data_IF_301571596646
#
_entry.id   IF_301571596646
#
_cell.length_a   1.000
_cell.length_b   1.000
_cell.length_c   1.000
_cell.angle_alpha   90.00
_cell.angle_beta   90.00
_cell.angle_gamma   90.00
#
_symmetry.space_group_name_H-M   'P 1'
#
loop_
_entity.id
_entity.type
_entity.pdbx_description
1 polymer ?
#
# COMPACT_ATOMS: atom_id res chain seq x y z
N UNK A 1 -37.00 0.76 -1.69
CA UNK A 1 -35.74 2.09 -1.20
C UNK A 1 -34.64 1.02 -2.83
N UNK A 2 -34.64 2.06 -3.54
CA UNK A 2 -33.57 1.71 -4.36
C UNK A 2 -32.44 1.82 -4.02
N UNK A 3 -31.43 0.89 -4.27
CA UNK A 3 -29.58 1.10 -3.24
C UNK A 3 -29.46 1.76 -4.62
N UNK A 4 -29.17 3.34 -4.07
CA UNK A 4 -27.99 4.29 -4.78
C UNK A 4 -26.55 3.75 -4.70
N UNK A 5 -26.32 2.49 -4.26
CA UNK A 5 -25.05 2.25 -4.19
C UNK A 5 -24.49 0.66 -5.11
N UNK A 6 -25.91 0.93 -6.10
CA UNK A 6 -25.63 -0.80 -6.68
C UNK A 6 -25.04 -0.28 -8.36
N UNK A 7 -24.70 1.04 -8.84
CA UNK A 7 -23.79 0.97 -10.19
C UNK A 7 -22.76 2.04 -9.99
N UNK A 8 -21.94 2.15 -8.57
CA UNK A 8 -20.14 2.72 -8.75
C UNK A 8 -19.67 1.36 -8.72
N UNK A 9 -19.26 1.10 -9.72
CA UNK A 9 -18.36 0.38 -10.44
C UNK A 9 -17.12 1.51 -10.04
N UNK A 10 -16.58 0.93 -9.01
CA UNK A 10 -14.95 1.35 -8.56
C UNK A 10 -14.53 1.65 -9.48
N UNK A 11 -13.42 2.32 -10.02
CA UNK A 11 -12.00 2.97 -11.23
C UNK A 11 -11.23 1.56 -10.90
N UNK A 12 -11.43 0.68 -10.28
CA UNK A 12 -10.60 -0.30 -10.27
C UNK A 12 -10.89 -1.50 -9.60
N UNK A 13 -10.55 -2.63 -10.41
CA UNK A 13 -10.94 -3.42 -10.73
C UNK A 13 -10.60 -4.82 -9.41
N UNK A 14 -11.10 -5.14 -9.00
CA UNK A 14 -10.46 -6.32 -7.65
C UNK A 14 -10.29 -7.41 -7.92
N UNK A 15 -9.17 -8.02 -7.56
CA UNK A 15 -8.99 -9.42 -8.16
C UNK A 15 -8.55 -10.34 -6.63
N UNK A 16 -9.92 -10.94 -6.01
CA UNK A 16 -9.51 -11.83 -5.26
C UNK A 16 -8.64 -12.87 -5.69
N UNK A 17 -7.50 -13.55 -4.34
CA UNK A 17 -6.88 -13.97 -4.74
C UNK A 17 -5.97 -13.79 -6.05
N UNK A 18 -5.58 -12.79 -5.92
CA UNK A 18 -4.34 -12.37 -6.71
C UNK A 18 -3.14 -13.05 -6.68
N UNK A 19 -2.68 -13.62 -5.55
CA UNK A 19 -1.94 -14.59 -5.12
C UNK A 19 -2.17 -15.95 -4.49
N UNK A 20 -1.65 -16.82 -4.31
CA UNK A 20 -2.02 -17.79 -4.21
C UNK A 20 -1.47 -18.29 -2.75
N UNK A 21 -1.88 -18.88 -1.45
CA UNK A 21 -1.63 -18.87 -0.19
C UNK A 21 0.02 -19.36 0.12
N UNK A 22 0.58 -20.02 -0.59
CA UNK A 22 2.28 -19.88 -0.65
C UNK A 22 2.93 -18.66 -0.97
N UNK A 23 2.61 -18.10 -2.12
CA UNK A 23 3.05 -16.97 -2.36
C UNK A 23 2.35 -15.23 -1.54
N UNK A 24 1.57 -15.54 -0.78
CA UNK A 24 1.19 -14.41 0.22
C UNK A 24 1.74 -14.70 1.16
N UNK A 25 2.49 -16.01 1.84
CA UNK A 25 3.26 -15.89 3.04
C UNK A 25 4.61 -15.69 3.00
N UNK A 26 4.59 -16.12 1.91
CA UNK A 26 6.62 -15.58 1.26
C UNK A 26 6.05 -14.27 1.16
N UNK A 27 5.99 -13.52 0.27
CA UNK A 27 5.76 -11.74 0.67
C UNK A 27 5.43 -11.55 1.57
N UNK A 28 4.29 -11.85 2.71
CA UNK A 28 4.16 -11.45 3.89
C UNK A 28 5.78 -11.33 4.76
N UNK A 29 6.56 -12.33 5.17
CA UNK A 29 7.85 -12.92 5.29
C UNK A 29 9.15 -11.89 4.79
N UNK A 30 8.80 -11.85 3.65
CA UNK A 30 9.76 -10.60 3.30
C UNK A 30 9.65 -9.32 3.67
N UNK A 31 8.24 -8.97 3.68
CA UNK A 31 7.88 -7.63 3.80
C UNK A 31 8.23 -7.30 5.47
N UNK A 32 8.09 -8.49 6.23
CA UNK A 32 8.85 -7.71 7.56
C UNK A 32 10.47 -7.75 7.97
N UNK A 33 11.58 -8.00 6.72
CA UNK A 33 12.98 -7.54 6.98
C UNK A 33 13.25 -6.39 5.92
N UNK A 34 11.94 -5.33 5.70
CA UNK A 34 12.20 -4.46 5.08
C UNK A 34 12.44 -3.29 5.90
N UNK A 35 13.49 -2.68 5.48
CA UNK A 35 13.57 -1.16 6.27
C UNK A 35 12.51 0.01 6.26
N UNK A 36 11.85 -0.43 7.28
CA UNK A 36 10.43 0.02 7.25
C UNK A 36 10.76 1.98 8.59
N UNK A 37 10.42 2.87 7.78
CA UNK A 37 10.30 4.11 8.44
C UNK A 37 9.23 4.89 8.10
N UNK A 38 9.01 5.92 9.37
CA UNK A 38 8.11 6.74 9.32
C UNK A 38 8.40 7.86 8.92
N UNK A 39 7.94 8.55 7.54
CA UNK A 39 8.43 9.57 6.85
C UNK A 39 7.27 11.03 7.27
N UNK A 40 7.62 11.89 7.19
CA UNK A 40 6.55 13.01 7.57
C UNK A 40 6.02 13.54 5.87
N UNK A 41 4.56 14.23 5.97
CA UNK A 41 4.25 14.76 4.65
C UNK A 41 3.35 16.24 5.29
N UNK A 42 3.91 16.87 4.36
CA UNK A 42 3.21 18.25 4.17
C UNK A 42 1.72 18.76 3.66
N UNK A 43 1.01 18.41 5.24
CA UNK A 43 -0.59 19.37 4.89
C UNK A 43 -0.72 20.57 5.72
N UNK A 44 -1.76 20.98 4.95
CA UNK A 44 -2.49 22.59 5.81
C UNK A 44 -1.28 23.16 6.11
N UNK A 45 -0.05 23.61 5.76
CA UNK A 45 1.03 24.34 6.34
C UNK A 45 2.16 23.92 6.94
N UNK A 46 1.75 22.53 7.36
CA UNK A 46 2.53 21.83 8.50
C UNK A 46 2.95 20.42 8.16
N UNK A 47 4.51 20.11 8.90
CA UNK A 47 5.05 18.61 8.92
C UNK A 47 4.34 18.07 9.70
N UNK A 48 3.45 16.47 9.29
CA UNK A 48 2.62 15.81 10.07
C UNK A 48 3.41 14.38 9.77
N UNK A 49 3.68 13.41 10.79
CA UNK A 49 4.08 12.28 10.45
C UNK A 49 2.85 11.21 9.59
N UNK A 50 3.22 11.09 8.66
CA UNK A 50 2.30 9.97 8.03
C UNK A 50 1.61 8.78 9.17
N UNK A 51 0.38 8.46 9.17
CA UNK A 51 0.11 7.16 9.87
C UNK A 51 0.50 5.62 9.80
N UNK A 52 1.44 5.78 9.26
CA UNK A 52 1.82 4.35 8.87
C UNK A 52 3.35 4.41 8.49
N UNK A 53 4.04 3.21 8.77
CA UNK A 53 5.36 2.94 8.09
C UNK A 53 5.86 3.07 6.76
N UNK A 54 6.40 3.20 5.99
CA UNK A 54 7.02 3.23 4.76
C UNK A 54 7.96 2.79 3.89
N UNK A 55 8.38 2.35 2.97
CA UNK A 55 9.53 1.91 2.78
C UNK A 55 9.84 1.82 1.08
N UNK A 56 10.53 2.38 0.65
CA UNK A 56 11.14 2.34 -1.10
C UNK A 56 11.76 1.35 -1.21
N UNK A 57 11.38 1.11 -2.53
CA UNK A 57 12.01 0.26 -3.55
C UNK A 57 12.16 0.68 -4.83
N UNK A 58 13.85 0.48 -5.25
CA UNK A 58 13.85 1.18 -6.96
C UNK A 58 15.16 0.96 -7.21
N UNK A 59 15.49 1.29 -8.35
CA UNK A 59 17.06 0.82 -8.47
C UNK A 59 18.07 1.69 -8.28
N UNK A 60 18.91 0.88 -7.20
CA UNK A 60 19.92 1.51 -6.34
C UNK A 60 21.11 2.66 -7.70
N UNK A 61 20.69 3.79 -7.28
CA UNK A 61 21.17 4.53 -8.12
C UNK A 61 22.80 4.76 -7.84
N UNK A 62 23.40 3.33 -7.83
CA UNK A 62 24.87 2.98 -7.27
C UNK A 62 25.34 2.79 -8.90
N UNK A 63 25.66 3.78 -9.81
CA UNK A 63 26.82 3.22 -10.77
C UNK A 63 28.21 3.67 -10.38
#
# INVERSE_FOLDING_TARGET
>A
MSSLLTEIKPPVQFYPNFLNAGDDRDWFQKSEKLEWTRSEIYMYGNSIPVPRDESLFGDDLHY
#
